data_IF_370785180964
#
_entry.id   IF_370785180964
#
_cell.length_a   1.000
_cell.length_b   1.000
_cell.length_c   1.000
_cell.angle_alpha   90.00
_cell.angle_beta   90.00
_cell.angle_gamma   90.00
#
_symmetry.space_group_name_H-M   'P 1'
#
loop_
_entity.id
_entity.type
_entity.pdbx_description
1 polymer ?
#
# COMPACT_ATOMS: atom_id res chain seq x y z
N UNK A 1 26.50 -20.76 1.40
CA UNK A 1 26.20 -19.97 -0.02
C UNK A 1 24.70 -19.27 0.24
N UNK A 2 24.30 -18.13 0.34
CA UNK A 2 23.14 -17.80 0.25
C UNK A 2 22.13 -17.74 -1.41
N UNK A 3 21.38 -18.65 -1.69
CA UNK A 3 21.03 -18.60 -2.96
C UNK A 3 20.40 -16.98 -3.38
N UNK A 4 20.88 -16.09 -4.34
CA UNK A 4 20.33 -14.77 -4.04
C UNK A 4 19.50 -14.70 -5.06
N UNK A 5 17.56 -14.54 -4.34
CA UNK A 5 16.63 -14.80 -5.36
C UNK A 5 17.08 -13.69 -6.37
N UNK A 6 16.51 -14.25 -7.69
CA UNK A 6 15.98 -13.40 -8.76
C UNK A 6 14.87 -11.97 -8.53
N UNK A 7 15.25 -10.69 -8.88
CA UNK A 7 13.34 -10.49 -8.77
C UNK A 7 12.37 -10.99 -9.05
N UNK A 8 12.24 -11.13 -10.51
CA UNK A 8 10.99 -12.62 -10.68
C UNK A 8 10.38 -13.59 -9.49
N UNK A 9 11.71 -13.99 -8.88
CA UNK A 9 10.94 -15.15 -7.68
C UNK A 9 10.48 -14.08 -6.19
N UNK A 10 11.30 -13.17 -6.02
CA UNK A 10 10.56 -12.51 -4.84
C UNK A 10 9.22 -11.71 -5.55
N UNK A 11 8.79 -11.45 -6.74
CA UNK A 11 7.80 -10.77 -7.14
C UNK A 11 6.85 -12.66 -6.98
N UNK A 12 7.10 -13.11 -7.39
CA UNK A 12 6.46 -14.56 -7.54
C UNK A 12 5.99 -14.53 -5.76
N UNK A 13 6.81 -15.24 -5.34
CA UNK A 13 6.63 -14.76 -3.61
C UNK A 13 5.33 -13.72 -3.04
N UNK A 14 5.61 -12.40 -3.83
CA UNK A 14 4.69 -11.31 -3.58
C UNK A 14 3.13 -11.33 -3.81
N UNK A 15 2.90 -12.23 -5.32
CA UNK A 15 1.66 -12.55 -5.41
C UNK A 15 0.85 -13.42 -5.28
N UNK A 16 1.92 -14.87 -4.58
CA UNK A 16 1.37 -15.97 -3.91
C UNK A 16 0.75 -15.50 -2.51
N UNK A 17 1.41 -13.91 -1.88
CA UNK A 17 0.97 -13.82 -0.63
C UNK A 17 -0.45 -12.90 -0.88
N UNK A 18 0.00 -12.53 -2.00
CA UNK A 18 -1.74 -11.59 -2.22
C UNK A 18 -2.79 -12.56 -2.08
N UNK A 19 -2.79 -13.54 -3.07
CA UNK A 19 -3.38 -14.62 -3.53
C UNK A 19 -4.48 -15.15 -2.25
N UNK A 20 -3.48 -15.18 -1.12
CA UNK A 20 -3.68 -15.52 -0.19
C UNK A 20 -4.80 -14.64 0.66
N UNK A 21 -4.83 -13.04 0.67
CA UNK A 21 -5.34 -12.12 0.91
C UNK A 21 -6.79 -12.11 0.11
N UNK A 22 -6.43 -11.91 -1.52
CA UNK A 22 -7.48 -12.58 -2.16
C UNK A 22 -8.55 -13.98 -1.56
N UNK A 23 -8.09 -15.04 -1.43
CA UNK A 23 -9.07 -15.92 -0.38
C UNK A 23 -9.44 -15.44 0.81
N UNK A 24 -8.58 -14.83 1.79
CA UNK A 24 -9.10 -14.50 3.20
C UNK A 24 -9.87 -13.49 2.50
N UNK A 25 -10.11 -12.60 1.97
CA UNK A 25 -11.35 -11.39 1.99
C UNK A 25 -12.33 -12.28 0.49
N UNK A 26 -12.71 -12.97 0.35
CA UNK A 26 -13.82 -13.99 -0.17
C UNK A 26 -14.37 -14.76 0.85
N UNK A 27 -14.03 -15.02 1.38
CA UNK A 27 -14.56 -15.91 2.22
C UNK A 27 -14.50 -15.01 3.84
N UNK A 28 -14.16 -14.22 3.85
CA UNK A 28 -14.87 -13.55 4.66
C UNK A 28 -16.11 -12.21 4.31
N UNK A 29 -16.16 -12.11 2.93
CA UNK A 29 -16.99 -11.65 2.70
C UNK A 29 -18.42 -12.12 2.11
N UNK A 30 -18.06 -13.72 1.57
CA UNK A 30 -19.28 -14.62 1.84
C UNK A 30 -20.06 -14.98 3.04
N UNK A 31 -18.78 -15.29 3.87
CA UNK A 31 -19.53 -15.24 5.38
C UNK A 31 -20.36 -14.47 6.20
N UNK A 32 -19.75 -12.87 6.16
CA UNK A 32 -20.15 -12.00 6.42
C UNK A 32 -21.88 -11.72 5.81
N UNK A 33 -21.72 -11.94 4.35
CA UNK A 33 -22.98 -11.37 3.59
C UNK A 33 -24.04 -12.64 3.75
N UNK A 34 -23.30 -14.01 3.69
CA UNK A 34 -24.31 -14.63 4.42
C UNK A 34 -25.41 -14.96 5.91
N UNK A 35 -24.29 -14.55 6.63
CA UNK A 35 -24.81 -14.10 7.87
C UNK A 35 -25.80 -13.15 7.97
N UNK A 36 -25.50 -12.18 7.49
CA UNK A 36 -26.62 -11.02 7.25
C UNK A 36 -28.29 -11.83 6.54
N UNK A 37 -27.82 -11.90 5.57
CA UNK A 37 -29.11 -12.91 4.84
C UNK A 37 -29.85 -13.93 5.89
N UNK A 38 -29.37 -14.81 6.59
CA UNK A 38 -29.88 -15.24 7.40
C UNK A 38 -30.34 -14.59 8.71
N UNK A 39 -29.45 -13.45 9.35
CA UNK A 39 -30.41 -12.90 10.18
C UNK A 39 -31.65 -12.34 9.98
N UNK A 40 -31.85 -11.90 8.19
CA UNK A 40 -32.89 -11.35 7.65
C UNK A 40 -34.20 -12.08 7.33
N UNK A 41 -33.85 -13.35 7.84
CA UNK A 41 -34.73 -14.11 7.29
C UNK A 41 -35.76 -14.01 8.75
N UNK A 42 -35.65 -13.53 9.70
CA UNK A 42 -36.27 -13.31 10.92
C UNK A 42 -36.75 -12.13 10.87
N UNK A 43 -38.55 -11.30 11.49
CA UNK A 43 -38.51 -10.23 11.93
C UNK A 43 -38.24 -9.99 13.22
N UNK A 44 -36.97 -8.61 13.57
CA UNK A 44 -36.77 -8.26 14.52
C UNK A 44 -37.37 -7.03 15.25
N UNK A 45 -38.21 -6.75 16.47
CA UNK A 45 -38.36 -5.41 16.75
C UNK A 45 -37.32 -4.34 16.95
N UNK A 46 -37.54 -2.94 17.01
CA UNK A 46 -36.59 -1.77 16.91
C UNK A 46 -35.63 -1.87 17.82
N UNK A 47 -35.70 -2.36 19.19
CA UNK A 47 -34.91 -2.80 20.11
C UNK A 47 -33.89 -4.29 20.02
N UNK A 48 -34.23 -4.88 19.05
CA UNK A 48 -33.69 -6.00 19.39
C UNK A 48 -32.05 -6.03 18.90
N UNK A 49 -31.10 -6.98 20.07
CA UNK A 49 -29.73 -6.36 20.00
C UNK A 49 -29.30 -8.04 19.46
N UNK A 50 -28.38 -8.14 18.39
CA UNK A 50 -27.37 -9.26 17.96
C UNK A 50 -26.16 -9.27 18.75
N UNK A 51 -25.31 -10.13 19.12
CA UNK A 51 -24.70 -10.41 20.37
C UNK A 51 -23.52 -10.98 20.06
N UNK A 52 -22.67 -10.97 20.36
CA UNK A 52 -21.52 -12.01 19.83
C UNK A 52 -20.88 -12.45 21.24
N UNK A 53 -20.74 -13.70 21.94
CA UNK A 53 -20.39 -14.06 23.00
C UNK A 53 -19.36 -14.88 22.74
N UNK A 54 -18.73 -15.50 24.02
CA UNK A 54 -17.96 -17.01 24.19
C UNK A 54 -18.82 -18.14 23.74
N UNK A 55 -17.61 -18.87 23.35
CA UNK A 55 -18.29 -20.56 22.84
C UNK A 55 -17.75 -21.41 23.66
N UNK A 56 -17.74 -21.05 24.90
CA UNK A 56 -17.52 -21.75 26.14
C UNK A 56 -19.02 -22.24 27.18
N UNK A 57 -18.63 -23.50 27.58
CA UNK A 57 -19.55 -23.72 28.92
C UNK A 57 -19.62 -23.02 30.11
N UNK A 58 -18.30 -22.84 30.11
CA UNK A 58 -18.11 -22.38 31.40
C UNK A 58 -18.18 -20.73 31.72
N UNK A 59 -18.73 -19.59 32.33
CA UNK A 59 -18.58 -18.27 32.45
C UNK A 59 -18.99 -17.91 30.95
N UNK A 60 -19.81 -17.78 29.99
CA UNK A 60 -19.97 -17.68 28.54
C UNK A 60 -20.13 -16.00 29.24
N UNK A 61 -18.94 -15.03 28.35
CA UNK A 61 -19.31 -13.44 28.21
C UNK A 61 -19.67 -13.26 27.20
N UNK A 62 -20.32 -11.67 26.89
CA UNK A 62 -20.70 -11.18 25.83
C UNK A 62 -19.33 -10.53 26.15
N UNK A 63 -19.14 -10.23 24.24
CA UNK A 63 -17.78 -9.63 23.87
C UNK A 63 -18.70 -8.25 23.31
N UNK A 64 -19.64 -8.37 22.12
CA UNK A 64 -19.97 -7.33 21.64
C UNK A 64 -21.50 -7.37 21.13
N UNK A 65 -22.32 -6.09 21.43
CA UNK A 65 -23.52 -6.53 20.33
C UNK A 65 -23.67 -5.08 19.86
N UNK A 66 -25.20 -4.91 18.83
CA UNK A 66 -25.63 -4.04 18.04
C UNK A 66 -27.26 -4.17 17.76
N UNK A 67 -27.46 -2.76 17.39
CA UNK A 67 -29.24 -3.48 17.31
C UNK A 67 -29.22 -4.18 16.25
N UNK A 68 -29.66 -5.33 15.71
CA UNK A 68 -29.91 -5.97 14.78
C UNK A 68 -30.30 -5.54 13.08
N UNK A 69 -30.75 -4.94 12.81
CA UNK A 69 -31.58 -4.22 11.93
C UNK A 69 -30.28 -3.44 11.19
N UNK A 70 -29.10 -2.97 11.62
CA UNK A 70 -28.07 -2.36 11.61
C UNK A 70 -26.90 -3.37 11.09
N UNK A 71 -26.75 -4.70 11.92
CA UNK A 71 -26.10 -5.51 11.25
C UNK A 71 -26.47 -5.97 10.02
N UNK A 72 -27.80 -6.15 10.07
CA UNK A 72 -28.06 -6.75 8.65
C UNK A 72 -27.74 -5.55 7.81
N UNK A 73 -28.08 -4.64 7.84
CA UNK A 73 -27.53 -3.24 6.86
C UNK A 73 -26.30 -3.80 6.52
N UNK A 74 -25.19 -3.51 7.74
CA UNK A 74 -23.74 -3.23 7.66
C UNK A 74 -22.61 -4.76 7.16
N UNK A 75 -23.34 -5.92 6.76
CA UNK A 75 -23.90 -7.47 6.19
C UNK A 75 -24.38 -7.26 4.89
N UNK A 76 -24.77 -6.13 4.47
CA UNK A 76 -24.98 -6.49 3.50
C UNK A 76 -24.06 -6.33 2.22
N UNK A 77 -23.98 -6.68 0.94
CA UNK A 77 -23.44 -7.02 -0.37
C UNK A 77 -22.60 -5.48 -0.17
N UNK A 78 -21.21 -5.49 -0.48
CA UNK A 78 -20.14 -4.55 0.02
C UNK A 78 -20.62 -3.65 1.18
N UNK A 79 -21.27 -3.40 1.82
CA UNK A 79 -21.47 -2.92 2.93
C UNK A 79 -20.44 -2.76 3.80
N UNK A 80 -20.49 -2.12 4.85
CA UNK A 80 -19.74 -1.76 6.29
C UNK A 80 -18.41 -2.21 6.45
N UNK A 81 -19.10 -3.70 7.17
CA UNK A 81 -18.39 -4.84 7.44
C UNK A 81 -17.14 -5.62 6.28
N UNK A 82 -17.68 -5.65 5.14
CA UNK A 82 -17.04 -5.98 3.87
C UNK A 82 -15.85 -5.28 3.70
N UNK A 83 -16.04 -3.58 3.52
CA UNK A 83 -15.35 -2.76 2.94
C UNK A 83 -14.24 -2.16 4.21
N UNK A 84 -14.57 -2.62 5.73
CA UNK A 84 -13.64 -1.93 6.69
C UNK A 84 -12.54 -3.17 6.42
N UNK A 85 -12.48 -4.52 6.02
CA UNK A 85 -11.80 -5.63 6.14
C UNK A 85 -11.11 -5.55 4.84
N UNK A 86 -12.40 -4.85 3.94
CA UNK A 86 -11.21 -4.64 2.15
C UNK A 86 -10.21 -3.71 2.77
N UNK A 87 -10.12 -2.59 3.12
CA UNK A 87 -9.57 -1.67 3.58
C UNK A 87 -8.34 -1.78 4.84
N UNK A 88 -8.26 -2.67 5.67
CA UNK A 88 -7.55 -3.30 6.25
C UNK A 88 -6.54 -3.92 5.68
N UNK A 89 -7.31 -5.16 4.47
CA UNK A 89 -6.16 -5.70 3.60
C UNK A 89 -5.34 -5.17 2.93
N UNK A 90 -5.76 -3.91 2.05
CA UNK A 90 -5.21 -2.82 1.89
C UNK A 90 -4.10 -1.98 1.79
N UNK A 91 -4.09 -2.01 3.20
CA UNK A 91 -2.91 -1.36 4.05
C UNK A 91 -2.39 -2.26 4.18
N UNK A 92 -2.35 -3.63 4.91
CA UNK A 92 -1.44 -4.76 5.05
C UNK A 92 -0.94 -4.87 3.78
N UNK A 93 -1.73 -5.30 3.14
CA UNK A 93 -1.03 -5.58 1.47
C UNK A 93 0.12 -4.17 1.17
N UNK A 94 0.47 -3.06 1.42
CA UNK A 94 0.94 -2.11 1.18
C UNK A 94 2.04 -1.97 2.32
N UNK A 95 1.69 -2.62 3.81
CA UNK A 95 2.86 -2.20 4.52
C UNK A 95 4.05 -3.82 4.43
N UNK A 96 3.18 -4.67 4.12
CA UNK A 96 4.41 -5.70 3.61
C UNK A 96 5.25 -5.55 2.23
N UNK A 97 4.83 -4.52 0.90
CA UNK A 97 5.46 -4.37 0.15
C UNK A 97 6.67 -3.36 0.92
N UNK A 98 6.27 -2.62 1.28
CA UNK A 98 6.97 -1.25 1.94
C UNK A 98 7.99 -1.47 3.11
N UNK A 99 7.96 -2.99 4.02
CA UNK A 99 8.61 -3.01 4.84
C UNK A 99 9.60 -4.57 4.40
N UNK A 100 9.20 -4.99 3.62
CA UNK A 100 9.84 -6.44 3.20
C UNK A 100 9.79 -6.80 1.63
N UNK A 101 8.76 -6.53 1.18
CA UNK A 101 9.06 -7.05 -0.25
C UNK A 101 9.60 -6.34 -1.43
N UNK A 102 9.95 -4.73 -0.73
CA UNK A 102 10.46 -3.77 -1.85
C UNK A 102 12.09 -3.66 -1.38
N UNK A 103 12.39 -4.46 -0.53
CA UNK A 103 14.01 -4.51 0.17
C UNK A 103 14.77 -5.87 -0.33
N UNK A 104 13.56 -6.70 -0.64
CA UNK A 104 14.13 -8.22 -1.15
C UNK A 104 14.36 -7.71 -2.48
N UNK A 105 13.02 -7.02 -3.05
CA UNK A 105 13.10 -6.73 -4.92
C UNK A 105 14.83 -5.72 -5.02
N UNK A 106 15.20 -4.93 -4.06
CA UNK A 106 16.08 -4.04 -4.01
C UNK A 106 18.09 -4.80 -3.72
N UNK A 107 17.50 -5.88 -3.28
CA UNK A 107 18.67 -6.83 -2.58
C UNK A 107 18.77 -7.47 -3.94
N UNK A 108 17.74 -8.49 -4.57
CA UNK A 108 17.43 -8.75 -5.66
C UNK A 108 18.40 -8.33 -7.38
N UNK A 109 17.75 -6.80 -7.42
CA UNK A 109 18.36 -6.40 -8.21
C UNK A 109 19.74 -5.18 -8.23
N UNK A 110 19.95 -5.58 -6.65
CA UNK A 110 21.59 -5.04 -6.87
C UNK A 110 21.15 -2.74 -6.08
N UNK A 111 20.21 -2.72 -5.92
CA UNK A 111 19.32 -1.35 -6.00
C UNK A 111 19.12 -1.11 -4.18
N UNK A 112 19.23 -0.21 -4.05
CA UNK A 112 18.56 0.53 -2.72
C UNK A 112 17.31 0.70 -2.82
N UNK A 113 16.88 0.35 -1.72
CA UNK A 113 15.27 0.22 -1.59
C UNK A 113 14.25 1.71 -1.83
N UNK A 114 14.77 2.62 -1.41
CA UNK A 114 14.46 4.05 -1.62
C UNK A 114 14.38 4.37 -3.01
N UNK A 115 15.32 3.42 -3.76
CA UNK A 115 15.11 3.80 -5.74
C UNK A 115 14.18 3.12 -6.29
N UNK A 116 13.39 1.78 -5.57
CA UNK A 116 12.64 0.78 -6.13
C UNK A 116 11.14 1.77 -5.80
N UNK A 117 10.61 1.59 -7.01
CA UNK A 117 9.27 2.11 -7.45
C UNK A 117 8.78 1.37 -8.02
N UNK A 118 7.55 1.17 -7.40
CA UNK A 118 6.38 0.36 -8.47
C UNK A 118 5.17 1.44 -8.27
N UNK A 119 4.32 1.30 -9.56
CA UNK A 119 3.44 2.79 -9.75
C UNK A 119 2.19 2.24 -9.08
N UNK A 120 1.89 0.65 -9.09
CA UNK A 120 0.72 0.08 -8.38
C UNK A 120 0.39 0.21 -6.56
N UNK A 121 1.96 0.00 -6.44
CA UNK A 121 2.37 -0.01 -4.56
C UNK A 121 2.01 1.71 -4.73
N UNK A 122 2.27 2.57 -5.40
CA UNK A 122 2.09 4.21 -5.20
C UNK A 122 0.78 4.42 -5.55
N UNK A 123 0.15 4.15 -5.99
CA UNK A 123 -0.91 3.68 -6.02
C UNK A 123 -2.10 3.90 -4.59
N UNK A 124 -1.38 2.05 -4.30
CA UNK A 124 -2.32 1.52 -2.78
C UNK A 124 -1.56 2.55 -1.70
N UNK A 125 -0.28 3.16 -1.88
CA UNK A 125 -0.04 4.25 -0.82
C UNK A 125 -0.73 4.99 -0.85
N UNK A 126 -1.81 5.74 -1.62
CA UNK A 126 -2.54 7.26 -1.59
C UNK A 126 -3.48 6.69 -1.35
N UNK A 127 -4.31 5.06 -1.60
CA UNK A 127 -5.83 4.51 -0.92
C UNK A 127 -5.46 4.48 0.58
N UNK A 128 -3.81 3.94 1.20
CA UNK A 128 -3.56 4.12 2.36
C UNK A 128 -4.22 5.29 3.64
N UNK A 129 -2.88 6.43 2.75
CA UNK A 129 -3.11 7.35 2.74
C UNK A 129 -4.29 8.04 3.30
N UNK A 130 -5.63 7.72 2.81
CA UNK A 130 -6.79 7.99 2.99
C UNK A 130 -7.52 7.32 3.54
N UNK A 131 -7.26 5.86 3.64
CA UNK A 131 -7.96 5.24 5.15
C UNK A 131 -7.28 5.62 6.47
N UNK A 132 -6.40 5.75 6.74
CA UNK A 132 -5.16 6.16 7.84
C UNK A 132 -5.70 7.38 8.29
N UNK A 133 -4.81 8.43 7.56
CA UNK A 133 -4.54 9.85 7.98
C UNK A 133 -6.01 10.80 7.19
N UNK A 134 -6.72 10.12 6.76
CA UNK A 134 -8.25 10.80 6.20
C UNK A 134 -9.23 10.39 6.18
N UNK A 135 -9.31 9.57 7.63
CA UNK A 135 -10.37 8.89 8.20
C UNK A 135 -11.58 7.70 7.23
N UNK A 136 -10.75 7.28 6.28
CA UNK A 136 -11.98 7.06 4.68
C UNK A 136 -12.83 8.16 4.09
N UNK A 137 -11.70 9.43 4.16
CA UNK A 137 -13.08 10.28 3.35
C UNK A 137 -11.89 10.58 2.08
N UNK A 138 -12.84 10.44 1.39
CA UNK A 138 -12.28 10.70 -0.15
C UNK A 138 -12.30 12.12 -0.79
N UNK A 139 -11.01 13.00 -0.78
CA UNK A 139 -11.50 14.31 -0.45
C UNK A 139 -11.73 15.58 -2.37
N UNK A 140 -12.63 16.22 -2.15
CA UNK A 140 -13.19 17.01 -3.44
C UNK A 140 -12.24 16.73 -4.94
N UNK A 141 -10.99 16.77 -4.52
CA UNK A 141 -10.00 16.95 -5.81
C UNK A 141 -10.23 15.57 -6.23
N UNK A 142 -10.71 14.29 -6.02
CA UNK A 142 -10.36 13.10 -5.78
C UNK A 142 -9.34 12.43 -5.86
N UNK A 143 -8.57 11.16 -5.86
CA UNK A 143 -7.28 10.02 -5.51
C UNK A 143 -6.69 10.07 -6.91
N UNK A 144 -5.83 10.79 -7.39
CA UNK A 144 -5.37 10.40 -8.45
C UNK A 144 -4.42 9.19 -8.57
N UNK A 145 -4.51 8.10 -9.35
CA UNK A 145 -4.25 6.80 -9.63
C UNK A 145 -3.38 6.67 -11.43
N UNK A 146 -2.05 6.15 -11.21
CA UNK A 146 -1.53 5.66 -12.16
C UNK A 146 -1.70 4.44 -12.45
N UNK A 147 -1.74 3.74 -12.33
CA UNK A 147 -2.21 2.23 -12.30
C UNK A 147 -3.71 1.84 -12.18
N UNK A 148 -4.60 2.06 -11.18
CA UNK A 148 -6.12 1.94 -11.16
C UNK A 148 -6.92 3.09 -12.14
N UNK A 149 -7.43 1.99 -12.80
CA UNK A 149 -8.68 3.01 -13.46
C UNK A 149 -9.89 3.75 -12.27
N UNK A 150 -9.63 3.59 -10.96
CA UNK A 150 -10.97 3.63 -10.03
C UNK A 150 -11.56 5.32 -9.79
N UNK A 151 -11.97 5.38 -10.01
CA UNK A 151 -12.95 6.87 -9.81
C UNK A 151 -13.97 6.73 -8.53
N UNK A 152 -13.14 7.33 -7.45
CA UNK A 152 -13.58 7.38 -6.08
C UNK A 152 -14.46 8.91 -6.10
N UNK A 153 -15.94 8.86 -5.58
CA UNK A 153 -16.86 10.33 -5.65
C UNK A 153 -16.14 10.69 -4.09
N UNK A 154 -16.24 12.05 -4.05
CA UNK A 154 -15.94 12.78 -3.04
C UNK A 154 -16.57 12.07 -1.50
N UNK A 155 -16.12 11.75 -0.23
CA UNK A 155 -17.19 11.26 0.91
C UNK A 155 -16.61 10.56 1.25
N UNK A 156 -17.59 9.20 2.21
CA UNK A 156 -16.96 8.24 2.34
C UNK A 156 -16.46 7.27 1.26
N UNK A 157 -14.98 6.59 1.71
CA UNK A 157 -14.11 5.82 0.69
C UNK A 157 -14.91 4.42 1.12
N UNK A 158 -15.26 3.71 0.06
CA UNK A 158 -16.12 2.81 -0.40
C UNK A 158 -14.88 1.78 -1.38
N UNK A 159 -14.76 0.89 -1.43
CA UNK A 159 -13.45 -0.22 -2.42
C UNK A 159 -14.68 -1.26 -1.65
N UNK A 160 -15.51 -1.59 -3.36
CA UNK A 160 -16.23 -3.05 -3.24
C UNK A 160 -15.34 -4.11 -3.56
N UNK A 161 -15.71 -5.50 -3.22
CA UNK A 161 -14.85 -6.74 -3.62
C UNK A 161 -14.78 -6.33 -4.89
N UNK A 162 -15.12 -6.27 -5.77
CA UNK A 162 -14.69 -6.24 -7.27
C UNK A 162 -13.72 -5.52 -7.40
N UNK A 163 -13.59 -4.12 -6.81
CA UNK A 163 -12.32 -3.84 -6.80
C UNK A 163 -10.92 -3.81 -6.47
N UNK A 164 -11.44 -4.81 -5.03
CA UNK A 164 -10.03 -5.32 -3.89
C UNK A 164 -9.64 -6.49 -4.93
N UNK A 165 -10.41 -7.02 -6.09
CA UNK A 165 -10.26 -8.11 -6.91
C UNK A 165 -9.96 -7.60 -8.42
N UNK A 166 -9.72 -6.28 -9.33
CA UNK A 166 -9.60 -5.70 -9.96
C UNK A 166 -7.98 -5.48 -9.61
N UNK A 167 -7.59 -4.90 -8.00
CA UNK A 167 -6.64 -4.71 -7.78
C UNK A 167 -5.52 -6.07 -7.54
N UNK A 168 -6.00 -6.95 -7.62
CA UNK A 168 -4.97 -8.28 -7.41
C UNK A 168 -4.79 -8.66 -8.94
N UNK A 169 -5.86 -8.36 -9.84
CA UNK A 169 -5.29 -8.39 -11.10
C UNK A 169 -4.51 -7.55 -12.04
N UNK A 170 -4.65 -6.47 -10.78
CA UNK A 170 -3.12 -5.61 -11.47
C UNK A 170 -1.94 -6.10 -10.48
N UNK A 171 -2.17 -6.83 -9.90
CA UNK A 171 -0.60 -7.30 -9.45
C UNK A 171 -0.30 -8.63 -10.24
N UNK A 172 -1.15 -9.44 -10.37
CA UNK A 172 -1.00 -10.24 -11.50
C UNK A 172 -0.39 -10.24 -12.49
N UNK A 173 -0.91 -9.21 -13.15
CA UNK A 173 -0.68 -8.93 -14.88
C UNK A 173 0.15 -7.25 -14.59
N UNK A 174 -0.24 -6.88 -15.66
CA UNK A 174 0.64 -5.68 -15.98
C UNK A 174 1.32 -4.45 -14.86
N UNK A 175 0.90 -4.55 -13.87
CA UNK A 175 1.05 -3.29 -12.61
C UNK A 175 2.24 -3.66 -11.60
N UNK A 176 2.85 -4.86 -11.53
CA UNK A 176 4.05 -5.11 -10.73
C UNK A 176 5.09 -4.79 -11.63
N UNK A 177 5.27 -3.69 -12.14
CA UNK A 177 6.25 -2.65 -13.11
C UNK A 177 7.63 -2.15 -11.96
N UNK A 178 8.49 -3.12 -11.60
CA UNK A 178 9.49 -2.41 -10.91
C UNK A 178 10.03 -1.76 -11.98
N UNK A 179 10.48 -0.48 -11.15
CA UNK A 179 11.52 0.32 -12.09
C UNK A 179 12.38 0.87 -10.89
N UNK A 180 13.88 1.47 -11.16
CA UNK A 180 14.44 1.56 -10.69
C UNK A 180 15.54 2.55 -11.31
N UNK A 181 15.08 3.76 -10.01
CA UNK A 181 15.80 4.98 -10.55
C UNK A 181 17.23 5.30 -9.09
N UNK A 182 18.25 4.85 -10.08
CA UNK A 182 19.60 5.24 -9.47
C UNK A 182 20.24 6.48 -9.87
N UNK A 183 20.74 7.25 -8.92
CA UNK A 183 21.59 8.58 -9.71
C UNK A 183 22.40 7.84 -11.02
N UNK A 184 23.27 8.41 -11.37
CA UNK A 184 24.05 8.10 -12.53
C UNK A 184 25.36 7.61 -11.92
N UNK A 185 26.06 5.87 -12.04
CA UNK A 185 27.11 5.26 -11.31
C UNK A 185 28.40 6.31 -10.71
N UNK A 186 28.83 7.58 -11.99
CA UNK A 186 29.79 8.38 -11.44
C UNK A 186 29.39 9.79 -10.61
N UNK A 187 27.95 9.61 -10.09
CA UNK A 187 27.65 10.75 -9.38
C UNK A 187 27.13 9.88 -7.45
N UNK A 188 27.20 8.25 -7.70
CA UNK A 188 26.40 7.97 -6.83
C UNK A 188 28.42 7.80 -6.12
N UNK A 189 29.36 7.78 -6.95
CA UNK A 189 30.74 7.35 -6.31
C UNK A 189 31.35 9.36 -5.26
N UNK A 190 30.84 9.74 -5.56
CA UNK A 190 30.45 11.62 -5.19
C UNK A 190 29.78 11.76 -4.21
N UNK A 191 28.34 10.78 -3.88
CA UNK A 191 27.54 10.69 -2.84
C UNK A 191 28.32 10.74 -1.83
N UNK A 192 29.64 10.13 -1.17
CA UNK A 192 30.00 10.48 0.24
C UNK A 192 31.02 11.46 0.49
N UNK A 193 31.03 12.17 -0.28
CA UNK A 193 31.15 13.42 -0.51
C UNK A 193 30.97 14.77 0.09
N UNK A 194 29.17 14.22 -0.38
CA UNK A 194 28.50 15.45 0.11
C UNK A 194 28.45 15.91 1.56
N UNK A 195 28.41 17.10 1.97
CA UNK A 195 28.41 17.18 3.42
C UNK A 195 26.82 16.98 3.05
N UNK A 196 26.31 17.09 4.87
CA UNK A 196 25.08 16.99 5.44
C UNK A 196 24.21 18.09 4.42
N UNK A 197 24.18 19.18 4.25
CA UNK A 197 23.51 19.73 3.94
C UNK A 197 23.37 19.60 2.05
N UNK A 198 24.33 19.66 1.55
CA UNK A 198 24.69 19.46 0.07
C UNK A 198 23.32 17.61 -0.22
N UNK A 199 23.97 16.73 1.06
CA UNK A 199 22.77 15.48 1.04
C UNK A 199 21.99 15.25 1.15
N UNK A 200 21.30 15.86 2.19
CA UNK A 200 20.06 16.73 2.51
C UNK A 200 19.72 17.67 1.21
N UNK A 201 20.16 18.20 0.69
CA UNK A 201 19.72 19.14 -0.71
C UNK A 201 19.30 18.10 -2.03
N UNK A 202 20.30 17.30 -2.17
CA UNK A 202 20.12 15.87 -3.06
C UNK A 202 19.13 15.12 -2.84
N UNK A 203 19.06 14.72 -2.00
CA UNK A 203 17.91 13.36 -1.52
C UNK A 203 16.71 14.42 -1.43
N UNK A 204 16.55 15.50 -1.23
CA UNK A 204 14.97 16.29 -1.56
C UNK A 204 14.89 16.70 -3.07
N UNK A 205 15.69 16.91 -3.79
CA UNK A 205 15.96 17.18 -4.54
C UNK A 205 15.27 15.49 -5.68
N UNK A 206 16.35 14.99 -5.58
CA UNK A 206 15.80 13.70 -5.88
C UNK A 206 14.80 12.90 -5.65
N UNK A 207 14.49 12.85 -4.56
CA UNK A 207 13.00 12.11 -4.00
C UNK A 207 11.87 12.65 -4.79
N UNK A 208 12.09 14.47 -5.88
CA UNK A 208 10.99 14.38 -6.50
C UNK A 208 11.10 13.21 -8.03
N UNK A 209 9.78 12.64 -8.01
CA UNK A 209 9.65 11.84 -9.35
C UNK A 209 10.27 12.15 -10.64
N UNK A 210 9.27 13.91 -10.73
CA UNK A 210 9.50 14.63 -12.22
C UNK A 210 10.70 14.79 -11.97
N UNK A 211 12.16 14.97 -11.46
CA UNK A 211 13.20 14.91 -11.53
C UNK A 211 13.96 13.84 -12.00
N UNK A 212 13.56 12.60 -11.61
CA UNK A 212 14.05 11.58 -11.60
C UNK A 212 13.60 10.75 -13.34
N UNK A 213 12.18 11.39 -13.90
CA UNK A 213 11.33 10.81 -14.84
C UNK A 213 12.21 11.38 -16.13
N UNK A 214 12.28 12.99 -15.97
CA UNK A 214 12.75 13.50 -16.84
C UNK A 214 14.40 14.29 -16.84
N UNK A 215 15.32 13.29 -16.21
CA UNK A 215 16.57 13.47 -15.91
C UNK A 215 16.99 14.74 -15.88
N UNK A 216 16.41 15.73 -14.60
CA UNK A 216 16.27 17.00 -14.30
C UNK A 216 17.91 16.73 -13.61
N UNK A 217 19.18 18.13 -13.74
CA UNK A 217 19.99 17.90 -13.46
C UNK A 217 19.65 18.56 -11.99
N UNK A 218 20.29 18.13 -10.55
CA UNK A 218 20.04 18.62 -9.67
C UNK A 218 20.82 20.15 -9.50
N UNK A 219 20.59 21.44 -9.24
CA UNK A 219 20.83 22.59 -9.26
C UNK A 219 22.21 22.68 -8.60
N UNK A 220 22.22 22.13 -7.59
CA UNK A 220 23.78 22.85 -6.92
C UNK A 220 24.76 21.66 -7.18
N UNK A 221 24.48 21.00 -8.61
CA UNK A 221 25.99 19.77 -9.27
C UNK A 221 27.22 20.39 -9.25
N UNK A 222 27.35 22.01 -10.06
CA UNK A 222 28.30 22.63 -10.32
C UNK A 222 28.57 23.38 -9.32
N UNK A 223 28.19 24.03 -8.18
CA UNK A 223 28.73 24.25 -6.61
C UNK A 223 29.47 22.75 -6.05
N UNK A 224 28.61 21.83 -6.23
CA UNK A 224 29.38 20.76 -5.41
C UNK A 224 30.75 20.54 -5.91
N UNK A 225 30.41 19.95 -7.61
CA UNK A 225 31.74 19.62 -8.02
C UNK A 225 33.02 20.69 -7.95
N UNK A 226 32.98 21.85 -7.62
CA UNK A 226 33.91 22.78 -7.54
C UNK A 226 34.35 22.63 -6.89
N UNK A 227 33.62 22.44 -5.36
CA UNK A 227 33.97 22.12 -3.68
C UNK A 227 34.73 20.78 -3.42
N UNK A 228 34.49 19.61 -4.33
CA UNK A 228 35.48 18.30 -4.24
C UNK A 228 36.94 18.63 -5.22
N UNK A 229 36.24 19.38 -6.26
CA UNK A 229 37.76 19.72 -7.33
C UNK A 229 38.49 20.86 -6.67
N UNK A 230 38.23 21.50 -5.92
CA UNK A 230 39.10 22.54 -4.85
C UNK A 230 39.85 21.91 -3.73
N UNK A 231 39.10 20.55 -2.97
CA UNK A 231 39.69 19.99 -1.84
C UNK A 231 40.42 18.88 -2.49
N UNK A 232 40.40 18.21 -3.73
CA UNK A 232 41.40 17.55 -3.85
C UNK A 232 42.60 18.33 -4.33
N UNK A 233 42.35 19.29 -4.70
CA UNK A 233 43.93 19.88 -5.15
C UNK A 233 44.55 20.62 -3.77
N UNK A 234 44.22 20.71 -2.53
CA UNK A 234 44.42 21.34 -1.19
C UNK A 234 45.04 19.71 -0.60
N UNK A 235 44.87 18.95 -0.93
CA UNK A 235 45.19 17.24 -0.55
C UNK A 235 46.46 16.52 -1.21
N UNK A 236 46.99 17.74 -2.35
CA UNK A 236 47.97 16.53 -2.64
C UNK A 236 49.23 17.89 -2.41
#
# INVERSE_FOLDING_TARGET
MSNKKTVNEVIGEFIDTFDEFVLCMSFATQGIHKMGQELAKSKFDEGHQTWVGSNCEENPKMHARMKTTDCIKKCAKNGDFSNEITKSLLCTMYALWDEAYRHHVAEASGHDARYIECPLMGDLRKLRHCIIHQKSIVPESSIDFEILGWRLPPGKLEITYEMFLEFNDAVRGEGMKIRAFSPPPALQELLPLMTKNERKSFDSFFKNRENRVNNIEWPELDAFLNRIGHAKMQSQ
#
